data_IF_981072726782
#
_entry.id   IF_981072726782
#
_cell.length_a   1.000
_cell.length_b   1.000
_cell.length_c   1.000
_cell.angle_alpha   90.00
_cell.angle_beta   90.00
_cell.angle_gamma   90.00
#
_symmetry.space_group_name_H-M   'P 1'
#
loop_
_entity.id
_entity.type
_entity.pdbx_description
1 polymer ?
#
# COMPACT_ATOMS: atom_id res chain seq x y z
N UNK A 1 46.42 -15.18 61.18
CA UNK A 1 45.21 -14.39 61.42
C UNK A 1 45.27 -13.34 60.66
N UNK A 2 43.75 -12.83 59.75
CA UNK A 2 43.76 -11.49 59.30
C UNK A 2 44.48 -10.97 58.03
N UNK A 3 43.88 -10.88 56.87
CA UNK A 3 42.77 -10.37 56.35
C UNK A 3 43.02 -9.99 54.95
N UNK A 4 41.86 -10.44 54.33
CA UNK A 4 41.82 -10.22 52.73
C UNK A 4 41.81 -9.21 51.85
N UNK A 5 42.25 -9.64 50.87
CA UNK A 5 42.42 -8.69 49.31
C UNK A 5 41.28 -8.13 49.10
N UNK A 6 41.23 -6.51 49.25
CA UNK A 6 40.05 -5.99 48.27
C UNK A 6 40.69 -5.08 47.35
N UNK A 7 40.64 -5.72 46.05
CA UNK A 7 40.86 -5.07 44.80
C UNK A 7 39.54 -4.46 43.62
N UNK A 8 39.01 -3.41 44.21
CA UNK A 8 37.72 -3.06 43.67
C UNK A 8 37.98 -3.12 41.65
N UNK A 9 37.10 -4.44 41.40
CA UNK A 9 37.29 -4.10 39.85
C UNK A 9 35.96 -3.69 39.31
N UNK A 10 36.27 -2.29 38.63
CA UNK A 10 35.50 -1.49 37.68
C UNK A 10 35.31 -1.94 36.37
N UNK A 11 33.79 -2.64 36.89
CA UNK A 11 33.81 -3.09 35.18
C UNK A 11 33.08 -1.74 34.61
N UNK A 12 33.18 -1.65 33.25
CA UNK A 12 32.68 -1.09 32.53
C UNK A 12 31.73 -1.39 31.47
N UNK A 13 30.34 -1.62 32.05
CA UNK A 13 29.48 -1.86 31.27
C UNK A 13 29.44 -0.60 30.14
N UNK A 14 29.68 -1.40 28.73
CA UNK A 14 29.15 -0.58 27.55
C UNK A 14 27.97 -1.24 27.39
N UNK A 15 26.84 -0.16 27.40
CA UNK A 15 25.54 0.22 26.84
C UNK A 15 25.66 0.31 25.90
N UNK A 16 25.61 -0.73 24.50
CA UNK A 16 24.75 -0.30 23.42
C UNK A 16 23.44 -0.04 23.51
N UNK A 17 23.12 1.16 22.88
CA UNK A 17 21.71 1.29 22.74
C UNK A 17 21.35 1.03 21.12
N UNK A 18 20.81 -0.21 21.11
CA UNK A 18 21.12 -0.34 20.09
C UNK A 18 19.70 0.99 19.36
N UNK A 19 19.73 1.64 18.41
CA UNK A 19 18.59 2.18 17.80
C UNK A 19 17.77 1.10 17.27
N UNK A 20 16.68 0.59 17.71
CA UNK A 20 15.64 -0.15 16.74
C UNK A 20 15.60 1.46 16.03
N UNK A 21 15.56 1.54 14.92
CA UNK A 21 15.04 2.21 13.95
C UNK A 21 13.68 1.75 13.64
N UNK A 22 12.39 2.54 14.10
CA UNK A 22 11.43 2.09 13.03
C UNK A 22 11.47 2.15 11.96
N UNK A 23 11.85 0.82 11.39
CA UNK A 23 11.70 0.38 9.99
C UNK A 23 10.20 1.20 9.59
N UNK A 24 9.87 1.78 9.16
CA UNK A 24 8.74 2.38 8.12
C UNK A 24 8.76 1.62 7.24
N UNK A 25 7.52 1.30 6.85
CA UNK A 25 7.15 0.00 5.73
C UNK A 25 7.47 0.99 4.49
N UNK A 26 7.70 0.82 3.52
CA UNK A 26 7.89 1.41 2.41
C UNK A 26 7.05 1.12 1.30
N UNK A 27 6.64 2.34 0.98
CA UNK A 27 5.73 2.58 -0.12
C UNK A 27 5.76 1.50 -1.11
N UNK A 28 5.32 0.64 -1.53
CA UNK A 28 5.34 -0.24 -2.43
C UNK A 28 4.94 0.67 -3.71
N UNK A 29 3.70 0.95 -3.84
CA UNK A 29 2.45 1.20 -5.15
C UNK A 29 2.10 2.99 -4.36
N UNK A 30 2.15 3.95 -5.35
CA UNK A 30 1.80 4.56 -5.69
C UNK A 30 0.63 4.92 -6.85
N UNK A 31 -0.91 5.22 -6.37
CA UNK A 31 -1.69 5.37 -6.85
C UNK A 31 -2.08 6.61 -7.23
N UNK A 32 -2.07 7.07 -8.46
CA UNK A 32 -2.47 8.42 -9.00
C UNK A 32 -3.67 8.24 -9.57
N UNK A 33 -4.32 9.47 -8.64
CA UNK A 33 -5.29 10.26 -9.17
C UNK A 33 -6.17 11.25 -9.61
N UNK A 34 -5.14 12.15 -10.08
CA UNK A 34 -5.04 13.23 -10.58
C UNK A 34 -5.57 13.60 -11.45
N UNK A 35 -5.75 12.94 -12.67
CA UNK A 35 -6.52 12.40 -13.93
C UNK A 35 -7.71 12.15 -13.66
N UNK A 36 -9.00 12.59 -14.39
CA UNK A 36 -10.26 12.80 -13.83
C UNK A 36 -10.43 11.29 -14.21
N UNK A 37 -11.53 10.06 -13.98
CA UNK A 37 -11.63 9.20 -14.48
C UNK A 37 -10.54 8.19 -14.80
N UNK A 38 -9.64 8.32 -14.33
CA UNK A 38 -8.56 7.58 -14.43
C UNK A 38 -7.97 7.03 -13.10
N UNK A 39 -7.44 6.15 -12.87
CA UNK A 39 -6.26 5.63 -12.11
C UNK A 39 -4.87 4.79 -12.41
N UNK A 40 -3.54 5.61 -12.06
CA UNK A 40 -2.53 4.85 -12.63
C UNK A 40 -2.05 4.46 -10.95
N UNK A 41 -1.45 2.87 -11.00
CA UNK A 41 -0.59 2.69 -10.24
C UNK A 41 1.33 2.45 -11.02
N UNK A 42 1.74 3.02 -9.61
CA UNK A 42 3.01 2.98 -9.96
C UNK A 42 3.98 2.12 -8.98
N UNK A 43 4.51 1.10 -9.44
CA UNK A 43 5.64 0.57 -8.67
C UNK A 43 6.42 1.59 -8.04
N UNK A 44 6.89 1.45 -6.70
CA UNK A 44 8.35 2.26 -6.10
C UNK A 44 9.59 1.25 -6.27
N UNK A 45 10.55 1.76 -5.66
CA UNK A 45 11.86 0.65 -4.95
C UNK A 45 11.71 0.14 -3.78
N UNK A 46 10.60 0.25 -2.93
CA UNK A 46 10.06 -0.21 -1.97
C UNK A 46 10.34 -1.54 -1.95
N UNK A 47 10.58 -1.94 -0.53
CA UNK A 47 11.28 -3.55 -0.40
C UNK A 47 9.47 -4.50 0.34
N UNK A 48 9.83 -5.22 -0.38
CA UNK A 48 8.69 -6.33 0.48
C UNK A 48 8.74 -6.71 1.90
N UNK A 49 7.91 -6.21 2.81
CA UNK A 49 8.15 -6.61 4.16
C UNK A 49 8.11 -8.54 4.59
N UNK A 50 7.92 -8.94 4.13
CA UNK A 50 7.19 -10.54 4.27
C UNK A 50 7.79 -11.48 2.90
N UNK A 51 8.18 -12.41 3.31
CA UNK A 51 7.76 -13.83 2.00
C UNK A 51 6.50 -13.91 2.35
N UNK A 52 5.64 -13.88 0.73
CA UNK A 52 4.67 -14.01 0.16
C UNK A 52 4.17 -14.67 -0.70
N UNK A 53 3.75 -15.70 -0.87
CA UNK A 53 2.88 -16.36 -2.06
C UNK A 53 1.43 -16.86 -2.70
N UNK A 54 1.06 -15.79 -3.98
CA UNK A 54 0.01 -16.34 -4.40
C UNK A 54 -0.49 -17.79 -5.40
N UNK A 55 -1.59 -17.63 -5.57
CA UNK A 55 -1.97 -18.36 -7.06
C UNK A 55 -2.04 -17.36 -7.98
N UNK A 56 -2.00 -17.68 -8.94
CA UNK A 56 -2.27 -17.09 -10.75
C UNK A 56 -3.54 -16.06 -10.68
N UNK A 57 -4.73 -16.78 -9.48
CA UNK A 57 -6.01 -16.51 -9.25
C UNK A 57 -6.49 -15.08 -8.38
N UNK A 58 -5.25 -15.04 -7.43
CA UNK A 58 -5.01 -14.26 -6.16
C UNK A 58 -4.41 -13.21 -6.27
N UNK A 59 -4.77 -12.13 -6.36
CA UNK A 59 -4.05 -10.76 -6.11
C UNK A 59 -3.31 -10.15 -5.33
N UNK A 60 -3.14 -9.05 -5.45
CA UNK A 60 -2.37 -8.48 -3.95
C UNK A 60 -3.80 -7.10 -3.54
N UNK A 61 -3.81 -6.63 -2.34
CA UNK A 61 -5.19 -6.40 -1.93
C UNK A 61 -4.82 -4.76 -0.96
N UNK A 62 -4.84 -3.81 -1.56
CA UNK A 62 -4.66 -2.26 -1.30
C UNK A 62 -6.28 -1.96 0.02
N UNK A 63 -5.47 -2.53 1.38
CA UNK A 63 -6.52 -2.47 2.37
C UNK A 63 -6.73 -1.33 2.46
N UNK A 64 -8.04 -0.87 2.64
CA UNK A 64 -8.69 0.04 3.49
C UNK A 64 -8.87 1.23 2.10
N UNK A 65 -8.70 0.69 1.33
CA UNK A 65 -8.72 2.01 -0.54
C UNK A 65 -9.74 2.95 -0.62
N UNK A 66 -10.70 2.64 0.17
CA UNK A 66 -12.17 3.23 -0.10
C UNK A 66 -12.82 3.44 1.77
N UNK A 67 -13.44 4.60 1.66
CA UNK A 67 -13.91 5.29 2.97
C UNK A 67 -15.15 4.28 3.25
N UNK A 68 -15.89 3.35 2.50
CA UNK A 68 -16.93 2.78 3.12
C UNK A 68 -17.92 2.22 1.58
N UNK A 69 -18.07 1.05 1.59
CA UNK A 69 -19.27 0.70 0.68
C UNK A 69 -19.58 1.28 -0.54
N UNK A 70 -18.51 0.99 -1.60
CA UNK A 70 -18.70 1.72 -2.77
C UNK A 70 -19.13 0.49 -3.71
N UNK A 71 -20.37 0.48 -4.34
CA UNK A 71 -20.75 -0.19 -5.75
C UNK A 71 -19.49 -1.23 -5.89
N UNK A 72 -19.26 -2.31 -6.30
CA UNK A 72 -18.55 -3.58 -6.58
C UNK A 72 -18.00 -2.80 -8.14
N UNK A 73 -16.83 -3.32 -7.84
CA UNK A 73 -15.98 -2.38 -9.47
C UNK A 73 -14.88 -3.61 -9.68
N UNK A 74 -15.06 -4.24 -10.92
CA UNK A 74 -13.92 -5.19 -12.01
C UNK A 74 -14.05 -4.54 -13.42
N UNK A 75 -12.68 -4.00 -13.31
CA UNK A 75 -12.20 -3.61 -15.19
C UNK A 75 -11.09 -4.93 -15.12
N UNK A 76 -11.15 -5.08 -15.96
CA UNK A 76 -10.12 -6.12 -16.93
C UNK A 76 -9.27 -5.66 -18.05
N UNK A 77 -9.24 -4.51 -18.49
CA UNK A 77 -8.67 -3.73 -19.49
C UNK A 77 -7.59 -2.82 -19.15
N UNK A 78 -7.37 -2.74 -17.81
CA UNK A 78 -6.01 -2.40 -17.58
C UNK A 78 -4.67 -2.12 -18.48
N UNK A 79 -4.20 -0.90 -18.59
CA UNK A 79 -2.48 -1.00 -19.84
C UNK A 79 -1.26 -1.04 -19.03
N UNK A 80 -0.62 -1.66 -19.60
CA UNK A 80 0.69 -1.48 -18.53
C UNK A 80 1.69 -2.66 -18.35
N UNK A 81 2.74 -2.07 -17.76
CA UNK A 81 3.56 -3.44 -17.42
C UNK A 81 4.16 -3.63 -15.54
N UNK A 82 3.30 -3.47 -14.97
CA UNK A 82 3.07 -3.47 -13.58
C UNK A 82 3.28 -4.83 -13.39
N UNK A 83 4.31 -5.38 -12.66
CA UNK A 83 4.21 -7.07 -12.23
C UNK A 83 5.21 -6.73 -11.02
N UNK A 84 5.59 -8.12 -10.61
CA UNK A 84 6.36 -8.44 -9.84
C UNK A 84 7.81 -8.50 -9.72
N UNK A 85 8.93 -7.63 -8.65
CA UNK A 85 9.81 -7.42 -9.07
C UNK A 85 10.54 -8.59 -9.60
N UNK A 86 11.28 -9.01 -11.02
CA UNK A 86 11.93 -10.08 -11.36
C UNK A 86 11.39 -10.79 -12.18
N UNK A 87 10.09 -10.81 -12.22
CA UNK A 87 9.37 -11.30 -13.01
C UNK A 87 8.82 -10.51 -14.46
N UNK A 88 7.97 -11.43 -15.00
CA UNK A 88 7.39 -10.86 -16.41
C UNK A 88 6.34 -10.32 -16.45
N UNK A 89 5.65 -9.00 -16.37
CA UNK A 89 4.22 -8.73 -16.75
C UNK A 89 3.54 -9.35 -17.98
N UNK A 90 2.09 -9.54 -17.29
CA UNK A 90 0.93 -10.37 -18.99
C UNK A 90 0.77 -9.35 -19.35
N UNK A 91 0.98 -7.78 -19.21
CA UNK A 91 0.50 -6.55 -19.87
C UNK A 91 -0.81 -6.57 -19.50
N UNK A 92 -1.42 -7.14 -18.47
CA UNK A 92 -3.60 -6.91 -18.74
C UNK A 92 -3.83 -6.76 -17.14
N UNK A 93 -3.12 -5.62 -16.45
CA UNK A 93 -3.41 -6.02 -14.71
C UNK A 93 -5.05 -5.39 -14.52
N UNK A 94 -5.42 -6.03 -13.93
CA UNK A 94 -7.33 -5.76 -13.71
C UNK A 94 -6.99 -5.27 -12.09
N UNK A 95 -8.55 -5.19 -11.87
CA UNK A 95 -8.38 -4.45 -10.62
C UNK A 95 -10.04 -4.68 -10.20
N UNK A 96 -9.97 -5.03 -9.22
CA UNK A 96 -11.40 -5.70 -8.64
C UNK A 96 -11.68 -5.50 -7.03
N UNK A 97 -13.10 -4.89 -6.29
CA UNK A 97 -13.39 -4.02 -5.28
C UNK A 97 -14.66 -4.99 -5.09
N UNK A 98 -15.06 -5.93 -4.25
CA UNK A 98 -15.92 -6.10 -3.91
C UNK A 98 -17.13 -5.47 -3.08
N UNK A 99 -18.32 -5.26 -3.41
CA UNK A 99 -19.41 -4.45 -3.13
C UNK A 99 -19.88 -4.42 -1.21
N UNK A 100 -19.38 -3.69 -0.56
CA UNK A 100 -18.98 -4.22 0.70
C UNK A 100 -17.88 -3.73 1.29
N UNK A 101 -16.86 -4.56 0.88
CA UNK A 101 -15.36 -4.20 1.00
C UNK A 101 -14.86 -3.14 1.06
N UNK A 102 -13.78 -2.55 1.93
CA UNK A 102 -12.98 -1.32 1.87
C UNK A 102 -12.07 -1.20 0.72
N UNK A 103 -11.07 -2.53 -0.01
CA UNK A 103 -10.10 -3.09 -0.21
C UNK A 103 -10.24 -2.69 -1.83
N UNK A 104 -9.24 -2.71 -2.56
CA UNK A 104 -8.81 -2.76 -3.35
C UNK A 104 -7.79 -3.69 -4.57
N UNK A 105 -8.42 -4.53 -5.09
CA UNK A 105 -7.59 -6.13 -5.41
C UNK A 105 -6.99 -5.99 -6.80
N UNK A 106 -6.07 -5.79 -7.16
CA UNK A 106 -5.23 -5.71 -8.30
C UNK A 106 -4.47 -7.11 -8.49
N UNK A 107 -5.12 -8.02 -9.73
CA UNK A 107 -4.75 -8.91 -10.10
C UNK A 107 -4.22 -9.08 -11.85
N UNK A 108 -4.04 -10.36 -12.45
CA UNK A 108 -3.48 -10.37 -13.65
C UNK A 108 -2.35 -9.57 -13.75
N UNK A 109 -1.73 -9.29 -13.16
CA UNK A 109 -0.09 -8.25 -13.47
C UNK A 109 0.62 -8.90 -13.43
N UNK A 110 1.10 -10.34 -13.65
CA UNK A 110 2.11 -11.21 -13.60
C UNK A 110 1.99 -12.11 -14.11
N UNK A 111 2.78 -12.57 -15.17
CA UNK A 111 2.70 -13.77 -15.91
C UNK A 111 3.02 -15.09 -15.61
N UNK A 112 3.59 -14.99 -14.29
CA UNK A 112 3.66 -15.95 -13.08
C UNK A 112 2.90 -15.86 -12.06
N UNK A 113 2.11 -17.03 -11.51
CA UNK A 113 1.80 -16.45 -9.60
C UNK A 113 2.59 -15.84 -8.72
N UNK A 114 1.91 -14.72 -8.28
CA UNK A 114 2.83 -13.71 -7.71
C UNK A 114 3.65 -14.12 -5.97
N UNK A 115 5.28 -13.84 -6.69
CA UNK A 115 5.49 -14.44 -5.17
C UNK A 115 6.77 -12.98 -4.64
N UNK A 116 6.38 -12.73 -3.01
CA UNK A 116 7.06 -11.38 -2.98
C UNK A 116 8.64 -12.39 -1.87
N UNK A 117 9.67 -11.52 -1.65
CA UNK A 117 10.73 -12.37 -0.42
C UNK A 117 11.21 -10.57 -0.09
N UNK A 118 10.70 -11.07 1.21
CA UNK A 118 11.52 -10.25 2.22
C UNK A 118 12.50 -9.31 1.95
N UNK A 119 12.29 -7.73 2.10
CA UNK A 119 13.88 -7.16 1.86
C UNK A 119 14.36 -7.45 0.51
N UNK A 120 13.12 -8.01 -0.83
CA UNK A 120 13.45 -7.51 -1.97
C UNK A 120 12.56 -6.34 -2.70
N UNK A 121 12.61 -5.95 -3.78
CA UNK A 121 11.76 -4.72 -4.56
C UNK A 121 10.41 -5.35 -5.05
N UNK A 122 9.65 -5.27 -4.27
CA UNK A 122 8.42 -5.97 -4.52
C UNK A 122 7.78 -5.85 -5.88
N UNK A 123 7.88 -4.58 -6.61
CA UNK A 123 6.95 -4.31 -7.83
C UNK A 123 7.97 -3.97 -8.70
N UNK A 124 7.87 -3.82 -9.90
CA UNK A 124 7.83 -3.36 -11.26
C UNK A 124 7.06 -2.67 -12.12
N UNK A 125 7.16 -1.40 -12.87
CA UNK A 125 6.45 -0.98 -14.16
C UNK A 125 4.66 0.02 -13.57
N UNK A 126 3.66 0.10 -14.26
CA UNK A 126 3.13 0.61 -13.40
C UNK A 126 1.41 -0.10 -14.76
N UNK A 127 0.50 0.80 -14.14
CA UNK A 127 -0.79 -0.02 -14.89
C UNK A 127 -1.68 1.18 -15.11
N UNK A 128 -2.34 1.59 -15.75
CA UNK A 128 -3.88 2.52 -16.18
C UNK A 128 -4.65 1.57 -16.29
N UNK A 129 -5.90 2.15 -15.77
CA UNK A 129 -7.27 1.90 -15.82
C UNK A 129 -8.29 3.36 -15.83
N UNK A 130 -8.92 3.60 -17.11
CA UNK A 130 -10.24 3.82 -17.51
C UNK A 130 -11.21 3.77 -16.09
N UNK A 131 -11.40 4.73 -15.24
CA UNK A 131 -12.22 4.62 -14.45
C UNK A 131 -13.55 4.98 -14.93
N UNK A 132 -15.51 4.47 -14.45
CA UNK A 132 -16.52 5.63 -14.56
C UNK A 132 -16.31 6.07 -13.19
N UNK A 133 -17.23 7.47 -13.44
CA UNK A 133 -17.33 8.73 -12.85
C UNK A 133 -18.03 8.30 -11.36
N UNK A 134 -18.48 7.11 -11.39
CA UNK A 134 -19.11 7.19 -9.55
C UNK A 134 -17.91 6.47 -9.36
N UNK A 135 -17.46 5.36 -9.58
CA UNK A 135 -16.52 4.76 -8.97
C UNK A 135 -14.90 5.63 -8.69
N UNK A 136 -14.69 6.10 -9.60
CA UNK A 136 -13.66 7.52 -9.80
C UNK A 136 -13.99 8.21 -8.37
N UNK A 137 -15.09 8.89 -8.17
CA UNK A 137 -15.42 9.47 -7.08
C UNK A 137 -15.07 9.10 -5.95
N UNK A 138 -15.63 7.74 -5.74
CA UNK A 138 -15.32 7.10 -4.57
C UNK A 138 -13.82 6.72 -3.98
N UNK A 139 -13.38 6.29 -5.24
CA UNK A 139 -11.68 6.66 -4.90
C UNK A 139 -10.98 8.12 -4.53
N UNK A 140 -11.79 8.94 -5.01
CA UNK A 140 -10.96 10.35 -4.50
C UNK A 140 -11.48 10.92 -3.15
N UNK A 141 -12.79 10.14 -2.82
CA UNK A 141 -12.93 10.19 -1.34
C UNK A 141 -12.89 8.99 -0.60
N UNK A 142 -12.09 8.16 -0.94
CA UNK A 142 -11.19 6.91 -0.12
C UNK A 142 -10.14 7.51 0.51
N UNK A 143 -9.30 6.77 1.53
CA UNK A 143 -8.00 6.89 2.41
C UNK A 143 -6.72 6.91 1.25
N UNK A 144 -5.85 7.77 2.18
CA UNK A 144 -4.88 8.34 1.09
C UNK A 144 -3.44 7.53 1.24
N UNK A 145 -3.75 6.73 2.05
CA UNK A 145 -2.25 5.51 2.19
C UNK A 145 -3.10 4.46 3.19
N UNK A 146 -2.58 2.87 3.24
CA UNK A 146 -3.01 1.74 3.40
C UNK A 146 -2.35 1.04 3.56
N UNK A 147 -2.38 -0.33 4.20
CA UNK A 147 -1.59 -1.28 3.91
C UNK A 147 -1.66 -2.30 2.92
N UNK A 148 -0.95 -3.45 2.11
CA UNK A 148 -0.68 -4.16 1.16
C UNK A 148 -0.82 -5.58 1.75
N UNK A 149 -1.57 -6.00 1.43
CA UNK A 149 -1.82 -7.89 1.57
C UNK A 149 -1.73 -8.62 0.14
N UNK A 150 -0.80 -9.80 1.05
CA UNK A 150 -0.95 -10.78 -0.01
C UNK A 150 -0.75 -12.05 0.21
N UNK A 151 -1.65 -13.42 -0.60
CA UNK A 151 -2.69 -13.68 -1.59
C UNK A 151 -3.91 -12.43 -0.39
N UNK A 152 -5.09 -12.04 -0.99
CA UNK A 152 -6.34 -11.41 -0.82
C UNK A 152 -6.87 -10.82 -2.06
N UNK A 153 -8.13 -11.13 -1.95
CA UNK A 153 -8.84 -10.52 -3.15
C UNK A 153 -9.97 -9.65 -2.36
N UNK A 154 -10.42 -9.60 -1.41
CA UNK A 154 -11.36 -8.69 -0.38
C UNK A 154 -10.85 -8.47 1.02
N UNK A 155 -11.57 -8.04 2.14
CA UNK A 155 -10.99 -7.61 3.60
C UNK A 155 -11.41 -8.64 4.08
N UNK A 156 -12.33 -9.84 3.67
CA UNK A 156 -12.36 -11.03 4.37
C UNK A 156 -10.77 -11.95 4.36
N UNK A 157 -10.40 -11.98 3.44
CA UNK A 157 -8.97 -12.76 3.05
C UNK A 157 -8.09 -12.10 4.18
N UNK A 158 -8.15 -10.54 4.80
CA UNK A 158 -7.21 -10.38 5.42
C UNK A 158 -6.76 -10.73 6.99
N UNK A 159 -7.55 -11.37 7.18
CA UNK A 159 -6.69 -12.60 8.38
C UNK A 159 -6.31 -13.76 8.20
N UNK A 160 -5.85 -14.08 7.17
CA UNK A 160 -4.94 -15.03 6.22
C UNK A 160 -4.23 -14.76 5.13
N UNK A 161 -3.91 -13.41 4.99
CA UNK A 161 -2.98 -13.21 3.92
C UNK A 161 -1.80 -12.34 4.66
N UNK A 162 -0.80 -12.44 4.28
CA UNK A 162 0.31 -11.87 4.50
C UNK A 162 0.24 -9.85 3.87
N UNK A 163 1.26 -9.37 5.24
CA UNK A 163 1.02 -7.75 4.97
C UNK A 163 2.44 -8.13 4.01
N UNK A 164 2.69 -6.82 3.12
CA UNK A 164 4.07 -7.11 2.52
C UNK A 164 4.17 -5.66 2.76
N UNK A 165 3.62 -4.52 2.49
CA UNK A 165 4.11 -2.96 2.80
C UNK A 165 3.15 -1.95 2.68
N UNK A 166 3.20 -1.10 2.30
CA UNK A 166 2.28 0.24 2.09
C UNK A 166 2.33 0.79 0.76
N UNK A 167 0.98 1.38 0.68
CA UNK A 167 0.54 2.22 -0.47
C UNK A 167 0.05 3.76 -0.55
N UNK A 168 0.15 4.90 -1.26
CA UNK A 168 0.09 6.01 -0.88
C UNK A 168 -0.94 6.39 -2.18
N UNK A 169 -1.35 7.56 -1.91
CA UNK A 169 -2.23 8.27 -3.03
C UNK A 169 -1.70 9.54 -3.71
N UNK A 170 -1.97 10.02 -4.53
CA UNK A 170 -1.65 10.72 -4.95
C UNK A 170 -3.03 11.46 -5.53
N UNK A 171 -3.81 12.64 -4.70
CA UNK A 171 -5.18 13.30 -4.51
C UNK A 171 -5.60 14.17 -6.00
N UNK A 172 -6.80 13.73 -6.46
CA UNK A 172 -7.06 14.80 -7.86
C UNK A 172 -6.76 16.11 -6.80
N UNK A 173 -6.35 17.60 -8.31
CA UNK A 173 -6.25 18.24 -7.14
C UNK A 173 -6.90 19.35 -6.83
N UNK A 174 -8.43 19.05 -7.03
CA UNK A 174 -9.30 19.91 -6.81
C UNK A 174 -9.43 19.42 -4.84
N UNK A 175 -8.97 18.18 -4.68
CA UNK A 175 -9.87 17.90 -3.45
C UNK A 175 -9.06 18.51 -2.27
N UNK A 176 -7.26 19.32 -2.71
CA UNK A 176 -6.96 19.56 -1.93
C UNK A 176 -7.18 20.98 -1.75
N UNK A 177 -8.04 21.65 -2.44
CA UNK A 177 -8.56 23.09 -2.38
C UNK A 177 -9.56 23.11 -2.01
N UNK A 178 -10.66 21.99 -1.71
CA UNK A 178 -11.83 21.95 -0.65
C UNK A 178 -11.31 22.17 0.25
N UNK A 179 -10.83 20.86 1.27
CA UNK A 179 -10.08 20.97 2.39
C UNK A 179 -9.62 22.57 2.55
N UNK A 180 -8.88 23.50 2.16
CA UNK A 180 -8.11 24.87 2.14
C UNK A 180 -9.61 25.92 2.17
N UNK A 181 -10.30 25.73 1.34
CA UNK A 181 -11.41 26.39 1.17
C UNK A 181 -12.55 26.39 2.07
N UNK A 182 -12.74 24.78 2.85
CA UNK A 182 -13.31 25.07 4.48
C UNK A 182 -12.93 25.54 5.52
N UNK A 183 -11.59 25.68 6.15
CA UNK A 183 -10.79 26.03 6.82
C UNK A 183 -11.08 27.68 6.81
N UNK A 184 -10.84 28.41 5.36
CA UNK A 184 -10.90 30.00 5.60
C UNK A 184 -12.45 30.24 5.68
N UNK A 185 -13.26 29.52 5.44
CA UNK A 185 -14.78 29.97 5.32
C UNK A 185 -15.16 29.84 6.97
N UNK A 186 -14.81 28.74 7.88
CA UNK A 186 -14.60 28.87 9.27
C UNK A 186 -14.17 30.01 10.04
N UNK A 187 -12.99 30.30 9.65
CA UNK A 187 -12.49 31.48 9.95
C UNK A 187 -13.04 32.74 9.67
N UNK A 188 -14.00 33.20 8.89
CA UNK A 188 -14.37 34.39 8.39
C UNK A 188 -15.77 34.82 9.16
N UNK A 189 -16.21 33.25 9.98
CA UNK A 189 -17.66 33.85 10.43
C UNK A 189 -17.66 33.93 11.87
N UNK A 190 -16.21 34.49 12.46
CA UNK A 190 -15.87 34.50 13.93
C UNK A 190 -15.38 36.43 13.68
N UNK A 191 -15.97 37.09 13.25
CA UNK A 191 -15.86 38.12 12.80
C UNK A 191 -17.46 39.45 13.03
#
# INVERSE_FOLDING_TARGET
MNTNKNIIGLGAALVIASLAGVAQADDLLIIDLSVENQMTITATDGLSAADAAASSFTGVLLADFFNNTSTGLTITNGVGDLTVAGTSSDGSPSIFHSAGSAGLNIWSFTADAPAFTAGQVAFTGSGTWTIDAASYADMVGGNTSGDIYSPADSDDDIPGATYIGTYRVVPAPGSVALLGLGGLAATRRRR
#
